data_IF_657693476101
#
_entry.id   IF_657693476101
#
_cell.length_a   1.000
_cell.length_b   1.000
_cell.length_c   1.000
_cell.angle_alpha   90.00
_cell.angle_beta   90.00
_cell.angle_gamma   90.00
#
_symmetry.space_group_name_H-M   'P 1'
#
loop_
_entity.id
_entity.type
_entity.pdbx_description
1 polymer ?
#
# COMPACT_ATOMS: atom_id res chain seq x y z
N UNK A 1 12.00 -6.55 24.54
CA UNK A 1 11.89 -6.59 23.06
C UNK A 1 11.82 -5.63 21.84
N UNK A 2 12.57 -5.54 20.68
CA UNK A 2 12.54 -4.58 19.50
C UNK A 2 11.43 -4.03 18.94
N UNK A 3 10.42 -4.71 19.08
CA UNK A 3 9.04 -4.70 18.87
C UNK A 3 8.21 -3.52 19.83
N UNK A 4 8.23 -3.99 20.39
CA UNK A 4 7.81 -3.16 22.39
C UNK A 4 8.61 -1.97 22.26
N UNK A 5 9.93 -1.70 21.74
CA UNK A 5 10.29 -0.62 21.95
C UNK A 5 9.91 0.77 20.55
N UNK A 6 9.73 -0.21 19.20
CA UNK A 6 8.85 0.15 18.09
C UNK A 6 7.27 0.52 18.45
N UNK A 7 6.67 0.21 19.01
CA UNK A 7 5.74 0.17 19.53
C UNK A 7 5.08 1.44 20.80
N UNK A 8 6.05 1.89 21.31
CA UNK A 8 5.97 3.10 21.98
C UNK A 8 6.77 3.91 21.43
N UNK A 9 7.67 3.50 20.53
CA UNK A 9 7.99 5.35 19.56
C UNK A 9 7.02 5.56 19.19
N UNK A 10 5.88 4.44 18.10
CA UNK A 10 4.92 5.13 17.19
C UNK A 10 3.62 5.07 18.49
N UNK A 11 3.32 5.11 19.27
CA UNK A 11 2.19 5.15 20.17
C UNK A 11 2.72 7.03 20.96
N UNK A 12 4.11 7.21 21.12
CA UNK A 12 4.75 8.70 21.61
C UNK A 12 4.10 9.56 20.39
N UNK A 13 4.79 8.82 18.87
CA UNK A 13 4.55 9.48 17.97
C UNK A 13 3.11 10.39 17.36
N UNK A 14 1.94 9.11 18.05
CA UNK A 14 1.04 9.16 18.00
C UNK A 14 0.25 10.62 19.04
N UNK A 15 0.46 10.03 20.00
CA UNK A 15 0.14 11.04 21.04
C UNK A 15 0.72 12.44 20.76
N UNK A 16 2.15 12.55 20.63
CA UNK A 16 2.75 14.19 20.49
C UNK A 16 2.26 14.78 19.06
N UNK A 17 1.89 13.84 17.95
CA UNK A 17 1.24 14.85 16.60
C UNK A 17 -0.02 14.56 16.14
N UNK A 18 -0.81 13.66 17.01
CA UNK A 18 -2.61 13.66 16.90
C UNK A 18 -2.38 13.13 15.92
N UNK A 19 -1.78 11.89 15.23
CA UNK A 19 -1.76 11.25 14.74
C UNK A 19 -3.14 10.16 14.40
N UNK A 20 -3.76 10.26 15.44
CA UNK A 20 -5.25 9.74 15.23
C UNK A 20 -6.14 10.26 14.77
N UNK A 21 -6.10 10.17 13.09
CA UNK A 21 -6.73 10.62 11.97
C UNK A 21 -6.10 11.03 10.69
N UNK A 22 -4.59 10.33 11.09
CA UNK A 22 -3.95 10.72 9.95
C UNK A 22 -3.20 9.69 9.31
N UNK A 23 -3.54 8.36 10.06
CA UNK A 23 -2.91 7.01 9.66
C UNK A 23 -3.42 6.89 7.97
N UNK A 24 -4.17 7.37 7.64
CA UNK A 24 -5.07 7.48 5.95
C UNK A 24 -4.59 8.57 5.41
N UNK A 25 -3.86 9.66 5.45
CA UNK A 25 -3.26 11.03 4.91
C UNK A 25 -2.67 11.01 3.89
N UNK A 26 -2.97 11.30 2.64
CA UNK A 26 -2.30 11.07 1.30
C UNK A 26 -0.76 11.50 1.55
N UNK A 27 0.49 11.08 1.77
CA UNK A 27 1.47 11.16 1.74
C UNK A 27 1.63 12.54 0.49
N UNK A 28 1.54 12.54 -0.94
CA UNK A 28 1.87 13.41 -2.21
C UNK A 28 0.25 13.40 -2.82
N UNK A 29 0.58 14.57 -3.66
CA UNK A 29 -0.57 15.07 -4.72
C UNK A 29 -1.19 13.79 -5.06
N UNK A 30 -0.54 12.61 -5.26
CA UNK A 30 -1.02 11.64 -6.06
C UNK A 30 -2.01 11.10 -5.32
N UNK A 31 -2.45 11.12 -4.11
CA UNK A 31 -3.22 10.73 -2.97
C UNK A 31 -2.81 8.68 -2.63
N UNK A 32 -1.17 8.79 -2.90
CA UNK A 32 -0.34 7.69 -2.38
C UNK A 32 -0.03 7.81 -0.35
N UNK A 33 -0.59 6.50 0.17
CA UNK A 33 -0.05 6.16 1.32
C UNK A 33 0.47 5.38 1.98
N UNK A 34 0.70 5.96 3.20
CA UNK A 34 1.49 4.98 3.95
C UNK A 34 1.26 3.09 3.42
N UNK A 35 0.13 2.88 3.29
CA UNK A 35 -0.01 1.57 2.73
C UNK A 35 0.30 1.41 1.66
N UNK A 36 -0.01 2.41 0.59
CA UNK A 36 0.78 1.91 -0.76
C UNK A 36 2.15 1.77 -0.54
N UNK A 37 3.48 2.46 0.35
CA UNK A 37 4.69 2.45 0.21
C UNK A 37 5.45 1.22 0.81
N UNK A 38 4.33 0.98 2.08
CA UNK A 38 4.75 -0.61 2.90
C UNK A 38 4.66 -1.68 2.16
N UNK A 39 3.49 -1.23 1.23
CA UNK A 39 3.13 -3.03 0.49
C UNK A 39 3.96 -2.91 -0.84
N UNK A 40 4.30 -1.96 -1.63
CA UNK A 40 5.86 -1.56 -2.94
C UNK A 40 6.81 -2.67 -2.32
N UNK A 41 7.36 -1.70 -0.98
CA UNK A 41 8.85 -1.63 -0.73
C UNK A 41 8.95 -3.10 0.09
N UNK A 42 7.89 -3.97 0.29
CA UNK A 42 7.68 -5.23 1.06
C UNK A 42 7.88 -5.15 2.31
N UNK A 43 7.84 -4.25 3.37
CA UNK A 43 7.74 -3.83 4.49
C UNK A 43 6.65 -4.42 5.79
N UNK A 44 7.10 -5.83 5.45
CA UNK A 44 5.29 -6.63 5.62
C UNK A 44 5.38 -5.96 7.27
N UNK A 45 6.28 -5.76 8.05
CA UNK A 45 6.00 -5.45 9.83
C UNK A 45 5.75 -4.05 10.06
N UNK A 46 5.99 -2.92 8.90
CA UNK A 46 5.26 -1.71 8.88
C UNK A 46 3.94 -1.73 8.16
N UNK A 47 3.63 -2.62 7.49
CA UNK A 47 2.64 -3.05 6.94
C UNK A 47 1.21 -2.96 8.14
N UNK A 48 1.56 -4.64 9.35
CA UNK A 48 0.79 -5.10 10.20
C UNK A 48 0.74 -3.30 10.86
N UNK A 49 1.88 -2.85 11.19
CA UNK A 49 1.65 -2.33 12.36
C UNK A 49 0.88 -1.02 11.36
N UNK A 50 0.90 -0.33 10.36
CA UNK A 50 -0.37 0.51 9.94
C UNK A 50 -1.72 -0.20 10.51
N UNK A 51 -2.14 -1.14 9.83
CA UNK A 51 -2.93 -2.59 9.71
C UNK A 51 -4.02 -2.52 11.59
N UNK A 52 -2.94 -2.66 12.10
CA UNK A 52 -3.53 -2.58 13.70
C UNK A 52 -3.84 -0.91 13.98
N UNK A 53 -3.55 0.03 13.71
CA UNK A 53 -4.21 0.94 13.60
C UNK A 53 -4.87 1.60 12.84
N UNK A 54 -5.29 1.24 12.35
CA UNK A 54 -6.61 1.46 11.37
C UNK A 54 -6.41 1.97 10.20
N UNK A 55 -5.27 1.87 9.26
CA UNK A 55 -4.43 2.12 7.83
C UNK A 55 -5.43 1.44 7.31
N UNK A 56 -6.12 2.05 5.93
CA UNK A 56 -7.15 1.75 4.98
C UNK A 56 -6.02 0.56 4.31
N UNK A 57 -6.15 -0.27 3.98
CA UNK A 57 -5.48 -1.31 3.09
C UNK A 57 -6.15 -1.54 1.70
N UNK A 58 -7.43 -1.00 1.58
CA UNK A 58 -8.25 -0.91 0.18
C UNK A 58 -7.88 0.75 -0.39
N UNK A 59 -7.06 1.13 0.08
CA UNK A 59 -7.12 3.01 -0.44
C UNK A 59 -6.52 2.98 -1.61
N UNK A 60 -7.45 3.72 -2.38
CA UNK A 60 -7.06 4.14 -3.61
C UNK A 60 -6.04 5.64 -4.02
N UNK A 61 -4.93 5.25 -4.80
CA UNK A 61 -4.81 6.90 -5.07
C UNK A 61 -5.83 7.25 -5.77
N UNK A 62 -5.50 8.56 -6.35
CA UNK A 62 -5.82 9.63 -7.05
C UNK A 62 -6.16 9.12 -8.37
N UNK A 63 -6.98 9.41 -9.54
CA UNK A 63 -7.20 9.18 -10.52
C UNK A 63 -6.20 10.56 -11.25
N UNK A 64 -5.50 10.11 -12.22
CA UNK A 64 -4.67 10.80 -13.34
C UNK A 64 -5.39 12.30 -13.79
N UNK A 65 -6.56 12.21 -13.56
CA UNK A 65 -7.48 13.33 -14.41
C UNK A 65 -7.10 14.70 -13.40
N UNK A 66 -7.00 14.23 -11.58
CA UNK A 66 -6.58 15.35 -10.99
C UNK A 66 -5.12 15.73 -10.93
N UNK A 67 -4.02 15.61 -11.45
CA UNK A 67 -2.63 15.40 -10.96
C UNK A 67 -1.52 15.75 -12.35
N UNK A 68 -2.22 15.43 -13.55
CA UNK A 68 -1.45 16.05 -14.92
C UNK A 68 -2.99 15.83 -15.81
N UNK A 69 -2.95 17.16 -16.01
CA UNK A 69 -3.20 17.66 -17.77
C UNK A 69 -2.74 16.61 -18.75
N UNK A 70 -1.80 16.20 -18.37
CA UNK A 70 -0.80 15.70 -20.08
C UNK A 70 -1.19 14.24 -20.03
N UNK A 71 -2.14 13.43 -19.58
CA UNK A 71 -3.22 12.78 -19.93
C UNK A 71 -1.85 11.44 -19.48
N UNK A 72 -0.79 11.68 -18.14
CA UNK A 72 -0.41 9.99 -18.25
C UNK A 72 -0.82 9.80 -16.80
N UNK A 73 -1.22 7.94 -17.84
CA UNK A 73 -2.32 7.36 -16.83
C UNK A 73 -2.15 6.97 -15.41
N UNK A 74 -1.62 7.41 -14.69
CA UNK A 74 -1.64 7.44 -13.29
C UNK A 74 -3.09 6.79 -12.51
N UNK A 75 -3.00 6.02 -13.32
CA UNK A 75 -4.33 5.24 -12.37
C UNK A 75 -4.73 4.78 -11.29
N UNK A 76 -5.87 5.01 -10.63
CA UNK A 76 -6.11 4.39 -9.36
C UNK A 76 -5.24 3.56 -9.01
N UNK A 77 -4.56 3.29 -8.26
CA UNK A 77 -3.57 1.72 -7.60
C UNK A 77 -4.15 1.64 -5.93
N UNK A 78 -4.18 0.95 -5.47
CA UNK A 78 -4.71 0.11 -4.36
C UNK A 78 -3.48 -0.19 -3.77
N UNK A 79 -3.28 -0.79 -2.43
CA UNK A 79 -1.82 -1.55 -2.19
C UNK A 79 -1.74 -2.54 -2.64
N UNK A 80 -2.45 -3.78 -2.87
CA UNK A 80 -2.32 -4.70 -3.32
C UNK A 80 -2.26 -4.67 -4.68
N UNK A 81 -2.09 -3.57 -5.71
CA UNK A 81 -1.37 -3.43 -7.08
C UNK A 81 0.40 -3.21 -7.29
N UNK A 82 0.36 -2.19 -6.17
CA UNK A 82 1.84 -1.81 -6.06
C UNK A 82 2.47 -3.00 -5.41
N UNK A 83 1.83 -3.86 -4.55
CA UNK A 83 2.41 -5.02 -3.80
C UNK A 83 2.75 -5.89 -5.02
N UNK A 84 1.44 -6.56 -5.56
CA UNK A 84 1.80 -7.02 -7.25
C UNK A 84 2.68 -6.75 -8.04
N UNK A 85 2.65 -5.20 -8.75
CA UNK A 85 3.60 -5.09 -9.47
C UNK A 85 5.04 -4.91 -9.02
N UNK A 86 4.78 -5.00 -7.81
CA UNK A 86 6.91 -5.20 -6.54
C UNK A 86 6.91 -6.82 -6.61
N UNK A 87 6.41 -7.71 -6.88
CA UNK A 87 6.69 -8.92 -6.39
C UNK A 87 6.31 -9.36 -4.95
N UNK A 88 5.96 -8.32 -4.16
CA UNK A 88 6.18 -8.71 -2.79
C UNK A 88 4.74 -9.75 -2.48
N UNK A 89 5.02 -10.80 -2.33
CA UNK A 89 4.21 -11.68 -1.94
C UNK A 89 3.90 -11.57 -0.53
N UNK A 90 4.95 -11.83 0.65
CA UNK A 90 4.38 -11.38 2.23
C UNK A 90 3.56 -10.16 2.29
N UNK A 91 3.93 -8.75 1.36
CA UNK A 91 2.96 -7.54 1.67
C UNK A 91 1.54 -8.35 1.27
N UNK A 92 1.33 -9.17 0.41
CA UNK A 92 0.24 -9.70 -0.43
C UNK A 92 -0.50 -10.50 0.87
N UNK A 93 -0.09 -11.35 1.28
CA UNK A 93 -0.46 -12.28 2.20
C UNK A 93 -1.13 -11.45 3.22
N UNK A 94 -0.23 -10.35 4.02
CA UNK A 94 -0.55 -9.62 4.80
C UNK A 94 -1.81 -8.31 4.59
N UNK A 95 -1.97 -7.78 2.88
CA UNK A 95 -3.27 -7.32 2.88
C UNK A 95 -4.40 -8.02 3.04
N UNK A 96 -4.35 -9.80 2.62
CA UNK A 96 -5.58 -10.40 2.53
C UNK A 96 -5.83 -10.49 3.54
N UNK A 97 -5.05 -11.15 4.59
CA UNK A 97 -5.66 -11.09 6.09
C UNK A 97 -5.62 -10.23 6.47
N UNK A 98 -5.55 -8.93 5.97
CA UNK A 98 -6.17 -7.44 6.85
C UNK A 98 -7.53 -7.28 6.24
N UNK A 99 -7.96 -7.79 5.19
CA UNK A 99 -8.86 -7.99 4.63
C UNK A 99 -9.26 -6.63 3.53
N UNK A 100 -8.23 -6.93 2.62
CA UNK A 100 -8.21 -6.20 1.25
C UNK A 100 -8.46 -7.20 0.21
N UNK A 101 -9.10 -6.22 -0.33
CA UNK A 101 -9.70 -6.85 -1.83
C UNK A 101 -8.65 -7.02 -2.89
N UNK A 102 -8.21 -8.03 -3.01
CA UNK A 102 -6.79 -8.47 -3.85
C UNK A 102 -7.66 -8.56 -5.53
N UNK A 103 -8.90 -8.41 -5.73
CA UNK A 103 -9.65 -8.22 -6.96
C UNK A 103 -9.83 -6.72 -7.31
N UNK A 104 -9.31 -5.42 -6.21
CA UNK A 104 -9.63 -4.29 -6.52
C UNK A 104 -9.66 -4.03 -8.44
N UNK A 105 -10.40 -3.57 -8.73
CA UNK A 105 -10.46 -2.76 -10.21
C UNK A 105 -9.60 -1.32 -10.34
N UNK A 106 -8.95 -1.19 -11.14
CA UNK A 106 -8.69 0.39 -12.05
C UNK A 106 -9.53 0.73 -12.58
N UNK A 107 -9.80 1.89 -13.12
CA UNK A 107 -10.69 2.58 -13.97
C UNK A 107 -10.81 2.09 -15.40
N UNK A 108 -9.21 1.38 -15.84
CA UNK A 108 -9.46 0.63 -16.89
C UNK A 108 -9.54 -1.39 -16.75
N UNK A 109 -9.86 -1.38 -15.55
CA UNK A 109 -10.29 -2.84 -14.99
C UNK A 109 -9.33 -3.85 -15.20
N UNK A 110 -8.33 -3.35 -14.81
CA UNK A 110 -7.26 -4.13 -14.35
C UNK A 110 -7.51 -4.12 -12.81
N UNK A 111 -6.68 -5.27 -12.60
CA UNK A 111 -6.79 -6.32 -11.19
C UNK A 111 -5.22 -6.33 -10.76
N UNK A 112 -4.86 -6.00 -9.44
CA UNK A 112 -3.62 -6.87 -9.04
C UNK A 112 -2.69 -7.82 -9.62
N UNK A 113 -4.10 -8.62 -10.11
CA UNK A 113 -3.75 -9.86 -10.95
C UNK A 113 -2.93 -9.87 -11.99
N UNK A 114 -3.23 -8.57 -12.84
CA UNK A 114 -2.12 -7.82 -14.20
C UNK A 114 -1.25 -7.56 -14.13
N UNK A 115 -0.87 -7.47 -12.95
CA UNK A 115 0.89 -6.35 -12.71
C UNK A 115 1.60 -7.94 -11.97
N UNK A 116 1.21 -8.73 -11.30
CA UNK A 116 1.98 -9.65 -10.60
C UNK A 116 2.97 -10.01 -11.94
N UNK A 117 4.25 -9.98 -11.40
CA UNK A 117 5.53 -10.79 -12.77
C UNK A 117 5.35 -12.25 -12.20
N UNK A 118 5.00 -13.20 -13.22
CA UNK A 118 5.62 -13.77 -13.43
C UNK A 118 6.92 -14.35 -12.93
N UNK A 119 6.96 -15.40 -11.84
CA UNK A 119 8.17 -15.67 -11.91
C UNK A 119 8.64 -17.18 -12.40
N UNK A 120 8.23 -17.17 -13.58
CA UNK A 120 8.66 -18.29 -14.90
C UNK A 120 9.60 -17.26 -15.46
N UNK A 121 10.21 -16.25 -15.11
CA UNK A 121 11.10 -15.91 -16.30
C UNK A 121 12.28 -15.83 -15.33
N UNK A 122 12.87 -16.39 -14.47
CA UNK A 122 14.61 -16.15 -13.43
C UNK A 122 14.85 -17.38 -13.26
N UNK A 123 14.59 -18.66 -14.19
CA UNK A 123 14.96 -19.83 -14.35
C UNK A 123 15.91 -19.91 -15.51
N UNK A 124 16.06 -18.97 -16.26
CA UNK A 124 17.07 -19.75 -17.76
C UNK A 124 18.11 -17.90 -17.72
N UNK A 125 19.15 -18.12 -17.34
CA UNK A 125 20.38 -17.85 -17.70
C UNK A 125 21.35 -18.30 -16.47
#
# INVERSE_FOLDING_TARGET
SPLKAWMAFCMKLEASFGLKGCINAPLRETGERATHYAAKEGQVEKLKWLVVHGADVNAQTAPAADISPAGDVSLSLCPAHVAAMAGQLGTLEVLHSSGADLNCKRPDGATPFDFAEDQDQTEAA
#
